data_IF_398759070584
#
_entry.id   IF_398759070584
#
_cell.length_a   1.000
_cell.length_b   1.000
_cell.length_c   1.000
_cell.angle_alpha   90.00
_cell.angle_beta   90.00
_cell.angle_gamma   90.00
#
_symmetry.space_group_name_H-M   'P 1'
#
loop_
_entity.id
_entity.type
_entity.pdbx_description
1 polymer ?
#
# COMPACT_ATOMS: atom_id res chain seq x y z
N UNK A 1 8.49 -17.56 -31.58
CA UNK A 1 6.83 -17.30 -30.50
C UNK A 1 6.57 -15.59 -30.90
N UNK A 2 5.44 -15.59 -32.17
CA UNK A 2 5.13 -13.91 -32.11
C UNK A 2 4.83 -13.20 -30.34
N UNK A 3 5.31 -12.05 -30.14
CA UNK A 3 4.46 -11.25 -29.26
C UNK A 3 3.25 -11.45 -28.74
N UNK A 4 2.42 -11.21 -29.42
CA UNK A 4 1.03 -11.72 -29.52
C UNK A 4 0.43 -12.37 -28.49
N UNK A 5 0.95 -13.89 -29.18
CA UNK A 5 0.29 -15.20 -28.05
C UNK A 5 1.16 -15.32 -26.80
N UNK A 6 2.48 -14.20 -26.45
CA UNK A 6 2.84 -14.24 -25.35
C UNK A 6 1.36 -13.55 -24.25
N UNK A 7 1.04 -12.36 -24.33
CA UNK A 7 -0.11 -11.44 -24.45
C UNK A 7 -0.89 -12.30 -23.93
N UNK A 8 -1.77 -13.12 -25.13
CA UNK A 8 -2.98 -13.80 -24.17
C UNK A 8 -2.70 -15.23 -23.50
N UNK A 9 -1.13 -15.41 -23.27
CA UNK A 9 -1.38 -16.23 -22.39
C UNK A 9 -1.21 -15.39 -20.79
N UNK A 10 -1.01 -14.54 -20.99
CA UNK A 10 -1.02 -13.76 -19.40
C UNK A 10 -2.22 -13.67 -18.90
N UNK A 11 -3.45 -13.51 -19.45
CA UNK A 11 -4.56 -13.59 -19.54
C UNK A 11 -5.49 -14.94 -19.14
N UNK A 12 -4.95 -16.11 -19.71
CA UNK A 12 -5.58 -17.31 -19.77
C UNK A 12 -4.98 -17.52 -17.95
N UNK A 13 -5.64 -16.91 -16.93
CA UNK A 13 -5.79 -16.97 -15.66
C UNK A 13 -6.06 -18.90 -15.16
N UNK A 14 -5.17 -19.20 -15.03
CA UNK A 14 -5.49 -20.59 -14.47
C UNK A 14 -4.80 -20.35 -13.45
N UNK A 15 -5.63 -19.69 -12.00
CA UNK A 15 -4.95 -19.74 -10.93
C UNK A 15 -4.40 -20.87 -10.00
N UNK A 16 -3.50 -21.06 -9.60
CA UNK A 16 -2.78 -22.46 -8.93
C UNK A 16 -3.23 -22.07 -7.30
N UNK A 17 -4.26 -22.76 -7.39
CA UNK A 17 -4.94 -22.89 -6.01
C UNK A 17 -4.20 -23.32 -4.61
N UNK A 18 -3.04 -24.61 -4.92
CA UNK A 18 -2.47 -24.72 -4.25
C UNK A 18 -1.32 -23.91 -3.46
N UNK A 19 -1.05 -22.53 -3.88
CA UNK A 19 -0.46 -21.81 -3.24
C UNK A 19 -1.03 -20.76 -2.32
N UNK A 20 -2.55 -20.70 -2.44
CA UNK A 20 -3.06 -19.83 -1.64
C UNK A 20 -3.15 -20.34 -0.47
N UNK A 21 -2.74 -19.16 0.37
CA UNK A 21 -2.93 -19.18 2.21
C UNK A 21 -4.68 -18.54 2.08
N UNK A 22 -5.30 -19.14 2.67
CA UNK A 22 -6.89 -19.07 3.03
C UNK A 22 -6.96 -17.94 4.02
N UNK A 23 -6.08 -18.39 5.10
CA UNK A 23 -6.27 -17.44 6.06
C UNK A 23 -5.98 -15.62 6.47
N UNK A 24 -4.56 -15.89 4.62
CA UNK A 24 -4.72 -13.92 4.10
C UNK A 24 -6.03 -13.62 3.28
N UNK A 25 -6.46 -14.68 2.44
CA UNK A 25 -7.76 -14.27 1.69
C UNK A 25 -8.94 -14.27 2.96
N UNK A 26 -9.23 -15.06 3.78
CA UNK A 26 -10.01 -14.06 5.21
C UNK A 26 -9.84 -12.68 5.43
N UNK A 27 -8.46 -12.64 6.14
CA UNK A 27 -8.23 -11.58 6.51
C UNK A 27 -8.28 -10.62 5.33
N UNK A 28 -8.42 -10.17 4.12
CA UNK A 28 -8.59 -9.56 3.17
C UNK A 28 -10.01 -9.42 3.06
N UNK A 29 -10.91 -10.18 2.78
CA UNK A 29 -12.33 -9.82 2.90
C UNK A 29 -12.91 -9.20 4.04
N UNK A 30 -12.28 -9.51 5.26
CA UNK A 30 -12.73 -8.50 6.79
C UNK A 30 -11.88 -7.17 6.57
N UNK A 31 -11.31 -7.09 6.06
CA UNK A 31 -10.73 -5.63 5.84
C UNK A 31 -11.25 -4.63 4.67
N UNK A 32 -11.66 -5.67 3.84
CA UNK A 32 -12.27 -4.80 2.58
C UNK A 32 -13.99 -4.19 3.88
N UNK A 33 -14.21 -5.21 4.40
CA UNK A 33 -15.76 -5.42 4.79
C UNK A 33 -16.12 -4.22 5.93
N UNK A 34 -14.59 -4.10 6.43
CA UNK A 34 -14.51 -2.84 7.70
C UNK A 34 -14.59 -1.28 7.06
N UNK A 35 -13.84 -1.55 5.61
CA UNK A 35 -13.16 -0.32 4.94
C UNK A 35 -14.41 0.19 4.33
N UNK A 36 -15.58 -0.95 3.31
CA UNK A 36 -16.72 -0.67 3.34
C UNK A 36 -17.98 0.15 3.95
N UNK A 37 -17.55 -0.67 5.26
CA UNK A 37 -18.67 -0.16 6.87
C UNK A 37 -18.20 0.96 6.91
N UNK A 38 -16.96 1.35 7.11
CA UNK A 38 -16.79 2.65 7.57
C UNK A 38 -17.42 3.90 6.81
N UNK A 39 -17.18 3.46 5.68
CA UNK A 39 -17.32 4.59 4.43
C UNK A 39 -18.69 5.08 4.36
N UNK A 40 -19.74 3.49 4.10
CA UNK A 40 -20.78 3.81 4.24
C UNK A 40 -21.87 4.50 5.37
N UNK A 41 -20.74 4.52 6.57
CA UNK A 41 -21.29 5.03 7.94
C UNK A 41 -21.04 6.68 7.52
N UNK A 42 -19.96 7.70 6.76
CA UNK A 42 -19.83 8.39 6.49
C UNK A 42 -21.09 9.05 5.71
N UNK A 43 -21.41 8.56 4.67
CA UNK A 43 -22.26 8.41 3.65
C UNK A 43 -23.54 9.20 4.37
N UNK A 44 -23.99 8.16 5.36
CA UNK A 44 -25.72 8.54 6.11
C UNK A 44 -25.83 9.45 6.93
N UNK A 45 -24.45 10.29 7.13
CA UNK A 45 -24.63 10.98 8.70
C UNK A 45 -25.03 10.16 10.26
N UNK A 46 -24.82 8.94 10.11
CA UNK A 46 -25.70 7.69 10.98
C UNK A 46 -24.65 8.42 12.19
N UNK A 47 -25.15 9.09 13.29
CA UNK A 47 -24.84 8.99 14.68
C UNK A 47 -24.75 7.70 15.02
N UNK A 48 -25.94 6.39 14.78
CA UNK A 48 -25.46 5.34 14.99
C UNK A 48 -24.11 4.87 14.98
N UNK A 49 -23.42 5.00 15.71
CA UNK A 49 -21.87 4.46 15.99
C UNK A 49 -22.34 3.02 16.47
N UNK A 50 -21.66 1.86 15.82
CA UNK A 50 -21.48 0.78 16.60
C UNK A 50 -20.73 1.48 17.80
N UNK A 51 -21.87 0.83 19.33
CA UNK A 51 -21.21 1.75 20.23
C UNK A 51 -19.80 1.37 21.19
N UNK A 52 -19.40 0.27 20.66
CA UNK A 52 -18.40 -0.60 21.74
C UNK A 52 -17.54 -1.13 20.90
N UNK A 53 -17.27 -1.16 19.25
CA UNK A 53 -16.36 -2.12 18.63
C UNK A 53 -15.39 -0.84 17.81
N UNK A 54 -14.35 0.21 18.46
CA UNK A 54 -13.38 0.60 17.37
C UNK A 54 -12.87 -0.42 16.71
N UNK A 55 -13.68 -0.43 15.48
CA UNK A 55 -13.45 -1.65 14.79
C UNK A 55 -11.83 -1.50 14.23
N UNK A 56 -11.17 -2.72 14.00
CA UNK A 56 -9.98 -2.76 13.47
C UNK A 56 -10.21 -2.04 12.51
N UNK A 57 -9.18 -1.13 11.87
CA UNK A 57 -9.27 -0.10 10.58
C UNK A 57 -8.98 -1.03 9.60
N UNK A 58 -10.04 -1.35 8.50
CA UNK A 58 -9.49 -1.84 7.69
C UNK A 58 -8.64 -1.41 6.55
N UNK A 59 -8.01 -0.28 6.73
CA UNK A 59 -6.83 0.25 5.68
C UNK A 59 -5.28 -0.09 6.60
N UNK A 60 -5.43 -0.49 8.34
CA UNK A 60 -4.33 -0.52 8.79
C UNK A 60 -3.98 -2.03 8.28
N UNK A 61 -5.26 -2.96 8.57
CA UNK A 61 -5.20 -4.40 8.75
C UNK A 61 -4.64 -4.76 6.71
N UNK A 62 -5.14 -3.68 6.23
CA UNK A 62 -4.33 -4.12 4.40
C UNK A 62 -2.66 -3.81 4.74
N UNK A 63 -2.74 -2.66 5.20
CA UNK A 63 -1.12 -2.42 5.12
C UNK A 63 -0.12 -4.00 5.72
N UNK A 64 -0.74 -4.13 6.72
CA UNK A 64 -0.21 -5.03 7.76
C UNK A 64 0.02 -5.93 6.60
N UNK A 65 -1.04 -6.38 5.96
CA UNK A 65 -1.25 -8.00 5.16
C UNK A 65 -0.51 -7.73 3.97
N UNK A 66 -0.45 -6.28 3.19
CA UNK A 66 0.51 -6.07 2.20
C UNK A 66 1.78 -6.34 2.62
N UNK A 67 2.27 -5.71 3.68
CA UNK A 67 3.71 -5.73 4.32
C UNK A 67 4.16 -7.43 4.27
N UNK A 68 3.15 -7.89 4.69
CA UNK A 68 3.58 -9.51 5.10
C UNK A 68 4.01 -10.06 4.28
N UNK A 69 3.25 -9.78 2.86
CA UNK A 69 3.41 -10.94 1.70
C UNK A 69 3.92 -10.09 0.94
N UNK A 70 4.48 -8.68 0.34
CA UNK A 70 5.38 -8.17 -0.09
C UNK A 70 6.81 -8.07 -0.12
N UNK A 71 6.73 -8.00 2.10
CA UNK A 71 7.86 -8.36 2.32
C UNK A 71 8.66 -9.37 2.71
N UNK A 72 7.78 -10.38 2.52
CA UNK A 72 8.36 -11.53 2.98
C UNK A 72 8.47 -12.51 1.23
N UNK A 73 8.16 -12.04 0.03
CA UNK A 73 8.26 -12.11 -1.31
C UNK A 73 9.60 -11.26 -1.76
N UNK A 74 10.24 -10.28 -1.28
CA UNK A 74 11.01 -9.63 -1.63
C UNK A 74 13.10 -9.50 -0.52
N UNK A 75 12.14 -10.47 0.61
CA UNK A 75 13.13 -10.80 1.64
C UNK A 75 13.82 -11.75 0.70
N UNK A 76 13.15 -12.98 0.48
CA UNK A 76 12.99 -14.28 -0.48
C UNK A 76 13.92 -14.19 -2.14
N UNK A 77 13.40 -13.62 -2.25
CA UNK A 77 14.09 -12.61 -3.37
C UNK A 77 16.00 -12.51 -3.60
N UNK A 78 15.77 -11.72 -2.16
CA UNK A 78 17.15 -11.36 -1.60
C UNK A 78 18.24 -11.99 -1.09
N UNK A 79 17.08 -13.16 -0.32
CA UNK A 79 18.11 -14.14 0.27
C UNK A 79 18.81 -15.28 -0.98
N UNK A 80 17.68 -15.20 -1.91
CA UNK A 80 18.74 -16.25 -2.68
C UNK A 80 19.46 -15.52 -4.02
N UNK A 81 20.27 -15.23 -3.58
CA UNK A 81 21.48 -14.33 -4.28
C UNK A 81 22.02 -14.29 -5.69
N UNK A 82 21.16 -15.58 -6.53
CA UNK A 82 20.70 -15.68 -7.81
C UNK A 82 19.82 -14.99 -8.46
N UNK A 83 18.98 -15.11 -7.62
CA UNK A 83 17.27 -14.18 -8.10
C UNK A 83 17.50 -12.74 -8.22
N UNK A 84 18.40 -12.49 -7.20
CA UNK A 84 18.71 -10.72 -7.00
C UNK A 84 19.36 -10.15 -8.18
N UNK A 85 18.60 -9.74 -9.47
CA UNK A 85 19.20 -8.78 -10.43
C UNK A 85 17.62 -7.81 -10.57
N UNK A 86 17.73 -6.56 -11.33
CA UNK A 86 17.46 -5.36 -11.37
C UNK A 86 16.15 -5.95 -12.16
N UNK A 87 16.63 -7.25 -13.54
CA UNK A 87 14.61 -7.51 -13.75
C UNK A 87 14.01 -7.75 -13.02
N UNK A 88 14.37 -8.86 -11.78
CA UNK A 88 13.64 -9.27 -10.86
C UNK A 88 12.83 -8.51 -10.26
N UNK A 89 13.31 -7.13 -9.76
CA UNK A 89 12.88 -5.86 -9.22
C UNK A 89 11.94 -5.22 -10.14
N UNK A 90 12.36 -5.28 -11.77
CA UNK A 90 11.53 -4.03 -12.65
C UNK A 90 10.29 -4.99 -12.87
N UNK A 91 10.42 -6.97 -12.62
CA UNK A 91 9.31 -7.60 -13.18
C UNK A 91 8.51 -7.59 -11.93
N UNK A 92 8.76 -7.15 -10.63
CA UNK A 92 7.90 -6.93 -9.39
C UNK A 92 6.99 -5.57 -9.51
N UNK A 93 7.81 -4.61 -10.07
CA UNK A 93 7.40 -3.14 -10.28
C UNK A 93 5.83 -3.27 -11.56
N UNK A 94 6.32 -3.69 -12.77
CA UNK A 94 5.28 -3.84 -13.44
C UNK A 94 4.00 -5.00 -13.30
N UNK A 95 4.63 -6.11 -12.50
CA UNK A 95 3.18 -6.73 -11.77
C UNK A 95 2.25 -6.29 -10.87
N UNK A 96 2.62 -5.21 -10.10
CA UNK A 96 2.07 -4.48 -9.58
C UNK A 96 1.48 -3.05 -9.88
N UNK A 97 2.30 -2.50 -10.89
CA UNK A 97 1.52 -1.18 -11.41
C UNK A 97 0.54 -1.92 -12.57
N UNK A 98 0.22 -2.93 -13.24
CA UNK A 98 -0.59 -2.90 -14.15
C UNK A 98 -1.63 -3.96 -13.36
N UNK A 99 -1.53 -4.28 -11.74
CA UNK A 99 -2.60 -4.13 -11.09
C UNK A 99 -3.56 -3.11 -10.77
N UNK A 100 -3.00 -2.02 -9.99
CA UNK A 100 -3.10 -1.04 -9.11
C UNK A 100 -3.19 0.22 -10.16
N UNK A 101 -2.56 0.52 -10.75
CA UNK A 101 -2.77 1.63 -11.77
C UNK A 101 -3.73 2.17 -13.08
N UNK A 102 -4.39 0.93 -13.67
CA UNK A 102 -5.44 0.97 -14.09
C UNK A 102 -6.44 1.74 -13.71
N UNK A 103 -6.96 0.46 -12.50
CA UNK A 103 -7.96 0.91 -11.55
C UNK A 103 -7.82 2.84 -10.65
N UNK A 104 -6.86 2.67 -10.40
CA UNK A 104 -6.72 4.28 -10.01
C UNK A 104 -7.05 5.21 -10.80
N UNK A 105 -6.20 5.23 -12.20
CA UNK A 105 -6.44 6.38 -12.87
C UNK A 105 -7.80 6.40 -14.07
N UNK A 106 -8.56 5.44 -13.35
CA UNK A 106 -9.64 4.81 -14.31
C UNK A 106 -10.60 5.83 -13.04
N UNK A 107 -10.78 5.19 -11.74
CA UNK A 107 -11.27 6.29 -10.73
C UNK A 107 -10.77 7.66 -10.76
N UNK A 108 -9.82 7.84 -10.80
CA UNK A 108 -9.25 9.33 -10.79
C UNK A 108 -10.18 9.82 -11.99
N UNK A 109 -10.37 9.54 -13.27
CA UNK A 109 -10.60 10.17 -14.57
C UNK A 109 -12.11 10.18 -13.96
N UNK A 110 -12.90 9.17 -13.46
CA UNK A 110 -14.19 9.21 -13.34
C UNK A 110 -14.59 10.38 -12.49
N UNK A 111 -13.97 10.64 -11.43
CA UNK A 111 -14.18 11.63 -10.27
C UNK A 111 -13.66 12.99 -10.96
N UNK A 112 -12.81 12.73 -11.49
CA UNK A 112 -12.62 14.21 -12.50
C UNK A 112 -13.78 14.74 -13.28
N UNK A 113 -14.15 13.54 -14.42
CA UNK A 113 -15.56 14.00 -14.99
C UNK A 113 -17.28 14.15 -14.11
N UNK A 114 -17.39 13.44 -12.70
CA UNK A 114 -18.57 13.71 -12.19
C UNK A 114 -18.41 15.34 -11.22
N UNK A 115 -17.48 15.34 -10.96
CA UNK A 115 -17.05 16.56 -10.08
C UNK A 115 -17.07 17.78 -11.35
N UNK A 116 -16.77 17.73 -12.40
CA UNK A 116 -16.66 19.21 -13.43
C UNK A 116 -18.09 18.66 -13.88
N UNK A 117 -19.20 17.75 -13.64
CA UNK A 117 -20.13 17.92 -14.06
C UNK A 117 -21.25 18.06 -13.36
N UNK A 118 -20.58 18.25 -12.09
CA UNK A 118 -21.63 18.84 -10.51
C UNK A 118 -22.54 17.70 -10.04
N UNK A 119 -22.10 16.34 -11.10
CA UNK A 119 -22.66 14.89 -10.30
C UNK A 119 -22.42 14.72 -8.44
N UNK A 120 -21.31 14.68 -8.72
CA UNK A 120 -20.38 15.36 -7.34
C UNK A 120 -20.36 16.55 -7.00
N UNK A 121 -21.00 17.01 -5.70
CA UNK A 121 -20.47 18.45 -5.00
C UNK A 121 -18.95 18.68 -4.60
N UNK A 122 -18.72 18.46 -4.92
CA UNK A 122 -16.84 18.48 -4.41
C UNK A 122 -16.09 19.61 -5.16
N UNK A 123 -15.19 20.16 -4.10
CA UNK A 123 -14.40 21.74 -5.33
C UNK A 123 -13.28 21.30 -6.03
N UNK A 124 -13.18 21.19 -7.23
CA UNK A 124 -12.34 20.86 -8.52
C UNK A 124 -11.36 22.20 -8.42
N UNK A 125 -11.26 22.67 -7.78
CA UNK A 125 -10.19 23.71 -7.72
C UNK A 125 -9.03 22.90 -6.72
N UNK A 126 -9.53 21.74 -6.03
CA UNK A 126 -8.21 21.05 -5.19
C UNK A 126 -7.80 19.63 -5.35
N UNK A 127 -8.24 19.54 -7.09
CA UNK A 127 -7.84 18.75 -8.44
C UNK A 127 -6.41 19.33 -8.85
N UNK A 128 -5.30 18.52 -8.51
CA UNK A 128 -4.03 18.98 -9.05
C UNK A 128 -3.00 17.71 -9.61
N UNK A 129 -2.39 18.26 -10.36
CA UNK A 129 -1.19 17.12 -11.07
C UNK A 129 -0.31 16.44 -10.24
N UNK A 130 -0.62 16.50 -8.87
CA UNK A 130 0.23 15.64 -7.34
C UNK A 130 -0.70 14.42 -7.70
N UNK A 131 -1.74 14.58 -7.84
CA UNK A 131 -3.00 13.32 -7.88
C UNK A 131 -2.70 12.29 -9.24
N UNK A 132 -1.53 12.53 -10.20
CA UNK A 132 -1.31 11.44 -11.36
C UNK A 132 0.16 11.15 -11.20
N UNK A 133 0.70 11.51 -9.99
CA UNK A 133 2.28 11.12 -9.46
C UNK A 133 2.22 10.39 -7.98
N UNK A 134 0.95 10.16 -7.75
CA UNK A 134 0.87 10.24 -5.83
C UNK A 134 1.42 11.07 -5.01
N UNK A 135 1.12 12.24 -4.90
CA UNK A 135 2.46 13.61 -4.54
C UNK A 135 0.77 14.01 -3.55
N UNK A 136 -0.39 13.63 -3.82
CA UNK A 136 -1.22 14.38 -2.88
C UNK A 136 -1.29 14.23 -1.85
N UNK A 137 -0.45 12.70 -0.48
CA UNK A 137 -0.25 13.00 1.00
C UNK A 137 1.22 14.23 1.22
N UNK A 138 1.62 14.48 0.02
CA UNK A 138 2.65 15.57 0.67
C UNK A 138 2.07 17.06 0.87
N UNK A 139 0.67 17.24 0.27
CA UNK A 139 0.13 18.14 0.16
C UNK A 139 -0.98 18.68 1.48
N UNK A 140 -1.02 19.44 2.41
CA UNK A 140 -1.87 20.16 3.24
C UNK A 140 -2.82 20.99 2.77
N UNK A 141 -3.96 21.28 3.02
CA UNK A 141 -5.05 21.09 3.15
C UNK A 141 -5.43 18.91 2.62
N UNK A 142 -5.47 18.35 3.28
CA UNK A 142 -6.03 16.53 1.86
C UNK A 142 -7.26 16.22 2.74
N UNK A 143 -8.39 17.47 1.58
CA UNK A 143 -9.73 16.86 2.21
C UNK A 143 -10.28 17.00 0.69
N UNK A 144 -11.55 16.60 0.35
CA UNK A 144 -12.21 16.63 -0.49
C UNK A 144 -12.20 15.71 -1.38
N UNK A 145 -12.38 16.20 -3.00
CA UNK A 145 -11.97 15.62 -4.28
C UNK A 145 -11.81 14.26 -4.55
N UNK A 146 -10.29 13.93 -4.16
CA UNK A 146 -10.03 12.53 -4.24
C UNK A 146 -9.67 11.72 -3.04
N UNK A 147 -10.22 11.71 -1.74
CA UNK A 147 -9.58 11.68 -0.34
C UNK A 147 -9.07 10.09 -0.36
N UNK A 148 -10.17 9.64 -0.48
CA UNK A 148 -9.88 7.87 -0.63
C UNK A 148 -8.67 7.48 -1.30
N UNK A 149 -8.20 7.82 -2.30
CA UNK A 149 -6.36 7.82 -2.86
C UNK A 149 -5.65 7.92 -1.68
N UNK A 150 -5.57 8.16 -0.63
CA UNK A 150 -4.47 8.67 0.02
C UNK A 150 -3.64 7.05 0.33
N UNK A 151 -4.08 6.09 0.86
CA UNK A 151 -3.84 5.00 1.33
C UNK A 151 -3.08 4.05 0.23
N UNK A 152 -3.68 4.28 -1.33
CA UNK A 152 -3.47 4.06 -2.11
C UNK A 152 -1.92 4.45 -2.62
N UNK A 153 -1.50 5.66 -2.28
CA UNK A 153 -0.40 6.91 -2.67
C UNK A 153 0.58 6.11 -1.53
N UNK A 154 0.28 5.57 -0.63
CA UNK A 154 1.13 5.34 0.19
C UNK A 154 2.16 3.84 0.04
N UNK A 155 1.15 3.08 -0.62
CA UNK A 155 1.71 1.98 -1.14
C UNK A 155 1.92 2.19 -2.35
N UNK A 156 2.08 2.63 -3.54
CA UNK A 156 2.94 2.95 -4.42
C UNK A 156 4.03 3.29 -3.90
N UNK A 157 4.23 4.34 -3.19
CA UNK A 157 5.71 4.57 -2.55
C UNK A 157 6.22 3.69 -1.69
N UNK A 158 5.20 2.78 -1.09
CA UNK A 158 6.22 1.48 -0.44
C UNK A 158 7.06 0.45 -1.59
N UNK A 159 6.21 0.92 -2.48
CA UNK A 159 6.43 -0.34 -3.84
C UNK A 159 8.24 -0.25 -4.35
N UNK A 160 7.80 1.48 -4.65
CA UNK A 160 9.57 1.73 -4.64
C UNK A 160 10.70 2.02 -3.75
N UNK A 161 10.28 2.66 -2.99
CA UNK A 161 10.88 2.74 -1.39
C UNK A 161 11.37 1.26 -0.99
N UNK A 162 10.70 0.41 -0.47
CA UNK A 162 10.64 -0.90 0.10
C UNK A 162 11.77 -1.88 -0.12
N UNK A 163 11.68 -2.05 -2.15
CA UNK A 163 12.77 -2.98 -2.67
C UNK A 163 14.11 -2.59 -2.31
N UNK A 164 14.06 -0.66 -2.95
CA UNK A 164 15.59 -0.30 -2.95
C UNK A 164 16.25 -0.22 -1.35
N UNK A 165 15.37 -0.32 -0.45
CA UNK A 165 16.12 0.10 1.01
C UNK A 165 16.43 -1.43 1.20
N UNK A 166 16.16 -2.33 0.82
CA UNK A 166 15.84 -3.74 1.46
C UNK A 166 17.46 -4.10 0.12
N UNK A 167 17.72 -3.68 -0.87
CA UNK A 167 18.60 -4.30 -1.57
C UNK A 167 19.78 -2.84 -0.93
N UNK A 168 19.87 -1.87 -0.65
CA UNK A 168 20.69 -1.11 0.25
C UNK A 168 21.21 -1.93 1.33
N UNK A 169 20.19 -2.23 2.23
CA UNK A 169 20.53 -3.21 3.31
C UNK A 169 21.40 -4.68 3.03
N UNK A 170 20.33 -5.06 2.22
CA UNK A 170 21.70 -6.39 1.46
C UNK A 170 23.09 -5.77 0.86
N UNK A 171 23.52 -5.35 0.56
CA UNK A 171 24.52 -4.72 -0.15
C UNK A 171 25.85 -4.42 1.14
N UNK A 172 25.22 -3.63 2.10
CA UNK A 172 25.59 -2.88 3.21
C UNK A 172 26.02 -4.54 4.55
N UNK A 173 24.92 -5.56 4.59
CA UNK A 173 25.27 -6.57 5.20
C UNK A 173 26.15 -7.80 4.69
N UNK A 174 26.16 -8.03 2.97
CA UNK A 174 27.20 -8.31 2.60
C UNK A 174 28.71 -7.84 2.51
N UNK A 175 28.77 -6.58 2.57
CA UNK A 175 29.80 -6.14 2.76
C UNK A 175 30.35 -6.00 3.91
N UNK A 176 30.11 -5.84 5.13
CA UNK A 176 30.33 -5.94 6.40
C UNK A 176 30.11 -7.57 7.25
N UNK A 177 29.68 -8.25 6.36
CA UNK A 177 29.27 -9.54 6.92
C UNK A 177 28.54 -9.51 8.17
N UNK A 178 27.47 -8.59 8.16
CA UNK A 178 26.72 -8.35 9.47
C UNK A 178 25.23 -9.40 9.50
N UNK A 179 25.16 -9.62 10.92
CA UNK A 179 24.42 -11.13 11.04
C UNK A 179 22.56 -10.17 10.72
N UNK A 180 22.18 -11.04 10.72
CA UNK A 180 20.51 -10.82 10.49
C UNK A 180 19.96 -10.47 12.28
N UNK A 181 20.34 -11.29 13.23
CA UNK A 181 20.31 -10.50 14.04
C UNK A 181 20.41 -9.20 14.55
N UNK A 182 21.23 -8.17 13.45
CA UNK A 182 21.51 -7.10 14.04
C UNK A 182 20.34 -6.59 13.62
N UNK A 183 19.91 -6.49 12.61
CA UNK A 183 18.49 -6.60 11.87
C UNK A 183 17.18 -6.62 12.62
N UNK A 184 17.04 -7.86 13.21
CA UNK A 184 16.34 -7.84 14.03
C UNK A 184 16.00 -6.67 15.30
N UNK A 185 17.24 -6.92 16.03
CA UNK A 185 17.52 -5.94 16.85
C UNK A 185 17.38 -4.75 17.04
N UNK A 186 17.63 -3.99 15.75
CA UNK A 186 17.69 -2.69 15.58
C UNK A 186 16.37 -2.00 15.10
N UNK A 187 15.68 -3.19 14.74
CA UNK A 187 14.17 -3.07 13.92
C UNK A 187 13.08 -2.90 15.89
N UNK A 188 13.44 -3.81 16.57
CA UNK A 188 13.16 -3.82 17.68
C UNK A 188 13.79 -2.40 18.69
N UNK A 189 14.84 -1.86 18.81
CA UNK A 189 15.48 -0.95 19.58
C UNK A 189 14.60 0.44 18.98
N UNK A 190 14.56 0.74 17.39
CA UNK A 190 13.83 1.89 16.64
C UNK A 190 12.76 1.70 16.97
N UNK A 191 11.95 0.98 17.16
CA UNK A 191 10.71 0.74 17.64
C UNK A 191 10.47 1.00 19.27
N UNK A 192 10.97 0.86 19.95
CA UNK A 192 11.02 0.88 21.40
C UNK A 192 11.21 2.62 21.38
N UNK A 193 12.12 2.84 21.01
CA UNK A 193 12.33 4.16 21.27
C UNK A 193 11.70 5.19 20.38
N UNK A 194 10.91 4.25 18.93
CA UNK A 194 9.85 5.43 18.37
C UNK A 194 8.60 5.37 19.59
N UNK A 195 8.52 4.43 20.52
CA UNK A 195 7.35 4.21 21.22
C UNK A 195 7.34 4.86 22.34
N UNK A 196 8.96 5.41 23.09
CA UNK A 196 9.47 5.83 24.46
C UNK A 196 9.50 7.15 23.71
N UNK A 197 9.72 7.83 22.56
CA UNK A 197 9.78 9.07 21.90
C UNK A 197 8.53 9.71 22.24
N UNK A 198 7.47 8.90 21.31
CA UNK A 198 6.17 8.84 21.44
C UNK A 198 4.86 9.26 22.58
N UNK A 199 5.35 8.77 23.41
CA UNK A 199 4.98 8.55 24.62
C UNK A 199 5.68 10.05 26.20
N UNK A 200 6.66 9.83 25.53
CA UNK A 200 7.50 11.25 26.62
C UNK A 200 7.97 12.25 25.95
N UNK A 201 7.80 12.64 24.40
CA UNK A 201 8.20 14.19 23.83
C UNK A 201 6.97 14.88 24.43
N UNK A 202 7.88 15.97 24.85
CA UNK A 202 6.95 17.30 25.57
C UNK A 202 6.25 18.14 24.52
N UNK A 203 5.92 17.23 22.94
CA UNK A 203 5.42 17.88 21.79
C UNK A 203 3.87 17.45 21.79
N UNK A 204 3.59 18.91 21.32
CA UNK A 204 1.80 18.80 21.48
C UNK A 204 1.09 17.09 20.86
N UNK A 205 0.86 16.61 21.00
CA UNK A 205 -0.07 15.33 20.73
C UNK A 205 -1.08 15.19 19.43
N UNK A 206 -1.16 16.63 18.71
CA UNK A 206 -2.17 16.40 17.55
C UNK A 206 -1.54 17.02 16.38
N UNK A 207 -0.53 15.74 15.29
CA UNK A 207 -0.48 16.10 13.89
C UNK A 207 -0.44 14.64 13.64
#
# INVERSE_FOLDING_TARGET
>A
MSPFRTIISIFQLRPDYSKRVFGLDVMRALAIIFVVTGHSMMLEKAETGFPWIRLIDGVELFFVLSGFLIGGMLIKIFENTTDYNFQTIKNFWIRRWFRTLPAYYLVLLLNVIFVYTGIIKEDFSQFNWKFLFFLQNFSQPFVGFFWESWSLSIEEWFYIFFPVILGIVFLIMKQFQISKKYLFLTAITTFYWFHYFSEYSLLPKWM
#
